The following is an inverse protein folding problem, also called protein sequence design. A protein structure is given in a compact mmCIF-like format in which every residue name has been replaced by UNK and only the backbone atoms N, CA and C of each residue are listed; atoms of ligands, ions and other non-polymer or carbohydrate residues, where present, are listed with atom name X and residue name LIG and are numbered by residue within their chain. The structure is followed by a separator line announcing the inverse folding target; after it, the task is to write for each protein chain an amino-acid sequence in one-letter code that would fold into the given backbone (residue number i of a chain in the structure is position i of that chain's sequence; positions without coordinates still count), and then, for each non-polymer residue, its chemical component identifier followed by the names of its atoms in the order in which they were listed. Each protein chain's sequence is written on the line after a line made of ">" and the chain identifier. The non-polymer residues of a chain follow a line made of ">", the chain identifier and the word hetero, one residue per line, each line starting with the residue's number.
data_IF_957856304130
#
_entry.id   IF_957856304130
#
_cell.length_a   1.000
_cell.length_b   1.000
_cell.length_c   1.000
_cell.angle_alpha   90.00
_cell.angle_beta   90.00
_cell.angle_gamma   90.00
#
_symmetry.space_group_name_H-M   'P 1'
#
loop_
_entity.id
_entity.type
_entity.pdbx_description
1 polymer ?
#
# COMPACT_ATOMS: atom_id res chain seq x y z
N UNK A 1 -25.81 -0.72 -6.01
CA UNK A 1 -24.45 0.23 -5.82
C UNK A 1 -24.08 0.90 -6.70
N UNK A 2 -23.40 2.17 -7.05
CA UNK A 2 -22.47 2.07 -7.66
C UNK A 2 -20.80 1.72 -7.58
N UNK A 3 -20.32 1.06 -8.78
CA UNK A 3 -18.94 0.58 -8.26
C UNK A 3 -18.41 1.27 -9.62
N UNK A 4 -17.13 1.51 -9.31
CA UNK A 4 -16.20 1.15 -10.82
C UNK A 4 -15.52 -0.09 -11.03
N UNK A 5 -16.20 -0.48 -12.42
CA UNK A 5 -15.73 -1.66 -12.67
C UNK A 5 -14.29 -1.49 -14.03
N UNK A 6 -13.38 -2.33 -13.68
CA UNK A 6 -12.53 -2.72 -15.18
C UNK A 6 -13.07 -3.99 -15.84
N UNK A 7 -13.64 -3.70 -17.20
CA UNK A 7 -14.31 -4.92 -18.15
C UNK A 7 -13.37 -5.32 -18.88
N UNK A 8 -12.00 -4.82 -18.83
CA UNK A 8 -10.88 -4.95 -19.72
C UNK A 8 -9.71 -4.52 -19.75
N UNK A 9 -8.57 -5.08 -19.46
CA UNK A 9 -7.43 -4.70 -19.42
C UNK A 9 -6.66 -3.39 -20.44
N UNK A 10 -6.48 -2.39 -19.90
CA UNK A 10 -6.33 -1.15 -20.95
C UNK A 10 -7.07 -0.22 -21.23
N UNK A 11 -8.59 -0.35 -20.45
CA UNK A 11 -9.51 0.28 -20.61
C UNK A 11 -9.78 1.04 -19.50
N UNK A 12 -10.64 2.19 -19.63
CA UNK A 12 -10.99 3.04 -18.28
C UNK A 12 -12.27 2.15 -17.53
N UNK A 13 -11.85 2.33 -16.45
CA UNK A 13 -13.67 1.88 -15.21
C UNK A 13 -14.97 2.48 -15.51
N UNK A 14 -15.56 1.97 -15.91
CA UNK A 14 -16.94 1.85 -15.87
C UNK A 14 -17.70 2.36 -14.71
N UNK A 15 -18.09 3.10 -14.64
CA UNK A 15 -19.00 3.77 -12.93
C UNK A 15 -20.33 2.79 -13.83
N UNK A 16 -21.05 1.75 -12.79
CA UNK A 16 -22.09 0.75 -13.05
C UNK A 16 -22.31 0.60 -11.95
N UNK A 17 -24.18 0.57 -11.95
CA UNK A 17 -24.79 -0.58 -11.03
C UNK A 17 -24.57 -1.79 -10.57
N UNK A 18 -24.03 -2.16 -9.41
CA UNK A 18 -23.88 -3.60 -9.11
C UNK A 18 -24.60 -3.62 -8.09
N UNK A 19 -24.58 -5.62 -8.40
CA UNK A 19 -25.60 -5.85 -6.61
C UNK A 19 -24.47 -6.69 -5.85
N UNK A 20 -24.79 -6.75 -4.35
CA UNK A 20 -24.02 -7.04 -3.89
C UNK A 20 -24.29 -7.80 -2.61
N UNK A 21 -24.57 -9.20 -2.37
CA UNK A 21 -24.46 -10.45 -1.47
C UNK A 21 -24.69 -9.87 -0.26
N UNK A 22 -25.83 -10.14 0.65
CA UNK A 22 -25.85 -10.01 2.17
C UNK A 22 -24.62 -10.53 2.49
N UNK A 23 -24.04 -10.30 3.85
CA UNK A 23 -22.85 -11.22 4.68
C UNK A 23 -23.40 -12.21 5.00
N UNK A 24 -22.01 -13.26 5.15
CA UNK A 24 -22.21 -14.59 5.11
C UNK A 24 -21.95 -14.67 6.80
N UNK A 25 -21.45 -15.91 7.27
CA UNK A 25 -21.54 -16.15 8.47
C UNK A 25 -20.20 -14.62 9.48
N UNK A 26 -18.95 -15.05 8.43
CA UNK A 26 -17.41 -14.40 8.98
C UNK A 26 -17.09 -13.02 7.92
N UNK A 27 -18.69 -12.30 7.63
CA UNK A 27 -18.36 -11.28 6.30
C UNK A 27 -19.03 -9.95 6.98
N UNK A 28 -18.40 -8.84 6.48
CA UNK A 28 -18.60 -7.44 7.23
C UNK A 28 -19.17 -6.54 5.21
N UNK A 29 -20.41 -5.95 5.95
CA UNK A 29 -20.65 -5.33 5.29
C UNK A 29 -20.35 -3.70 5.26
N UNK A 30 -19.10 -3.07 4.98
CA UNK A 30 -18.84 -1.77 5.01
C UNK A 30 -18.93 -0.64 4.29
N UNK A 31 -19.81 0.77 4.88
CA UNK A 31 -19.63 1.58 3.67
C UNK A 31 -18.75 2.83 3.38
N UNK A 32 -17.38 2.63 2.26
CA UNK A 32 -16.42 3.22 2.59
C UNK A 32 -17.19 4.54 2.80
N UNK A 33 -15.89 5.42 3.48
CA UNK A 33 -16.19 6.88 3.37
C UNK A 33 -14.90 7.50 2.55
N UNK A 34 -13.73 7.17 2.64
CA UNK A 34 -12.79 7.24 1.76
C UNK A 34 -11.78 6.26 1.40
N UNK A 35 -11.43 6.50 -0.66
CA UNK A 35 -10.62 4.96 -0.39
C UNK A 35 -9.45 6.25 -0.96
N UNK A 36 -8.27 5.49 -1.20
CA UNK A 36 -7.09 6.09 -2.28
C UNK A 36 -7.17 5.58 -3.10
N UNK A 37 -6.42 6.14 -3.92
CA UNK A 37 -6.25 5.66 -5.15
C UNK A 37 -4.96 5.47 -5.41
N UNK A 38 -4.27 3.68 -5.71
CA UNK A 38 -3.02 4.04 -5.54
C UNK A 38 -2.47 3.53 -6.88
N UNK A 39 -0.98 3.54 -7.44
CA UNK A 39 -0.34 3.44 -8.40
C UNK A 39 -0.63 1.26 -8.75
N UNK A 40 -0.83 0.85 -7.46
CA UNK A 40 -0.69 -0.59 -7.67
C UNK A 40 -2.44 -1.02 -8.37
N UNK A 41 -3.38 -0.07 -8.51
CA UNK A 41 -4.73 -0.27 -9.06
C UNK A 41 -4.72 0.39 -10.39
N UNK A 42 -3.42 1.18 -11.01
CA UNK A 42 -2.89 0.83 -12.20
C UNK A 42 -2.14 -0.16 -12.79
N UNK A 43 -1.58 -0.54 -12.40
CA UNK A 43 -0.56 -2.14 -12.56
C UNK A 43 -2.23 -2.72 -13.08
N UNK A 44 -2.81 -3.09 -12.14
CA UNK A 44 -4.10 -3.92 -12.72
C UNK A 44 -4.51 -3.41 -14.10
N UNK A 45 -5.29 -2.16 -14.07
CA UNK A 45 -5.75 -1.65 -14.70
C UNK A 45 -5.13 -1.92 -16.15
N UNK A 46 -3.58 -1.44 -16.36
CA UNK A 46 -3.24 -1.33 -17.25
C UNK A 46 -2.17 -3.32 -17.89
N UNK A 47 -2.96 -3.92 -17.03
CA UNK A 47 -2.96 -5.43 -17.30
C UNK A 47 -1.05 -5.60 -17.04
N UNK A 48 -0.45 -4.97 -16.34
CA UNK A 48 1.14 -5.24 -16.12
C UNK A 48 1.23 -6.50 -15.02
N UNK A 49 0.27 -6.91 -14.00
CA UNK A 49 -0.29 -7.65 -13.25
C UNK A 49 -1.90 -8.48 -13.64
N UNK A 50 -1.58 -9.62 -14.35
CA UNK A 50 -2.71 -10.18 -14.68
C UNK A 50 -3.84 -10.51 -13.59
N UNK A 51 -5.33 -10.41 -13.76
CA UNK A 51 -6.42 -10.55 -12.97
C UNK A 51 -8.13 -10.66 -13.64
N UNK A 52 -8.73 -11.63 -12.71
CA UNK A 52 -9.85 -11.91 -13.24
C UNK A 52 -10.61 -10.56 -13.59
N UNK A 53 -11.74 -10.62 -14.73
CA UNK A 53 -11.96 -9.35 -15.16
C UNK A 53 -13.44 -10.21 -15.42
N UNK A 54 -14.36 -9.24 -15.48
CA UNK A 54 -14.69 -7.67 -15.18
C UNK A 54 -14.47 -8.00 -13.51
N UNK A 55 -13.44 -6.87 -12.54
CA UNK A 55 -13.49 -6.26 -11.49
C UNK A 55 -13.95 -4.82 -10.66
N UNK A 56 -14.03 -5.20 -9.65
CA UNK A 56 -13.98 -3.59 -8.69
C UNK A 56 -12.97 -3.87 -8.21
N UNK A 57 -12.02 -2.34 -8.93
CA UNK A 57 -10.77 -2.09 -8.33
C UNK A 57 -11.07 -1.21 -6.92
N UNK A 58 -9.44 -1.01 -6.33
CA UNK A 58 -8.94 -0.14 -4.99
C UNK A 58 -9.00 -1.26 -4.08
N UNK A 59 -8.51 -0.81 -3.33
CA UNK A 59 -7.45 -1.35 -1.83
C UNK A 59 -7.58 -1.02 -0.70
N UNK A 60 -7.07 0.43 -0.79
CA UNK A 60 -6.82 1.53 0.17
C UNK A 60 -8.14 1.82 0.64
N UNK A 61 -8.66 1.47 1.63
CA UNK A 61 -10.07 2.44 2.05
C UNK A 61 -10.08 2.60 3.93
N UNK A 62 -11.11 3.42 4.11
CA UNK A 62 -11.46 3.44 5.58
C UNK A 62 -12.90 3.90 5.12
N UNK A 63 -13.84 3.23 6.32
CA UNK A 63 -15.43 3.25 6.02
C UNK A 63 -15.92 2.78 7.51
N UNK A 64 -17.45 2.73 7.38
CA UNK A 64 -18.06 2.49 8.86
C UNK A 64 -18.92 0.48 8.54
N UNK A 65 -18.69 0.26 9.33
CA UNK A 65 -19.60 -0.89 9.14
C UNK A 65 -20.78 -0.91 9.68
N UNK A 66 -21.85 -1.38 8.14
CA UNK A 66 -23.05 -1.32 8.25
C UNK A 66 -24.06 -2.66 8.76
N UNK A 67 -23.24 -3.71 8.19
CA UNK A 67 -24.03 -5.13 8.98
C UNK A 67 -22.74 -5.71 9.24
N UNK A 68 -22.94 -7.04 10.33
CA UNK A 68 -21.79 -8.34 10.45
C UNK A 68 -22.66 -9.17 10.03
N UNK A 69 -22.32 -10.42 9.16
CA UNK A 69 -22.56 -11.83 9.43
C UNK A 69 -22.44 -12.53 11.16
N UNK A 70 -23.19 -13.63 11.25
CA UNK A 70 -23.91 -14.06 12.37
C UNK A 70 -22.41 -14.51 13.86
N UNK A 71 -21.35 -14.86 13.17
CA UNK A 71 -20.14 -15.00 13.75
C UNK A 71 -18.80 -14.55 13.83
N UNK A 72 -19.47 -13.02 13.22
CA UNK A 72 -18.40 -12.09 13.65
C UNK A 72 -18.78 -11.41 15.03
N UNK A 73 -17.40 -11.37 15.56
CA UNK A 73 -17.53 -10.93 17.23
C UNK A 73 -16.59 -9.66 17.57
N UNK A 74 -15.56 -9.35 16.26
CA UNK A 74 -14.47 -8.41 16.25
C UNK A 74 -15.00 -6.85 16.28
N UNK A 75 -16.16 -6.58 15.17
CA UNK A 75 -16.73 -5.41 15.00
C UNK A 75 -18.29 -5.60 15.05
N UNK A 76 -18.74 -4.22 15.24
CA UNK A 76 -20.54 -4.36 15.19
C UNK A 76 -20.64 -2.81 13.81
N UNK A 77 -21.82 -2.79 13.86
CA UNK A 77 -22.46 -1.68 12.84
C UNK A 77 -22.17 -0.60 13.66
N UNK A 78 -21.36 0.49 12.61
CA UNK A 78 -21.76 1.81 13.01
C UNK A 78 -19.82 2.09 13.87
N UNK A 79 -18.94 0.88 14.34
CA UNK A 79 -17.58 0.65 14.17
C UNK A 79 -17.08 1.30 13.17
N UNK A 80 -15.97 2.40 13.15
CA UNK A 80 -15.06 3.40 12.21
C UNK A 80 -13.86 2.16 12.21
N UNK A 81 -13.65 1.77 10.59
CA UNK A 81 -12.73 0.66 10.36
C UNK A 81 -11.87 1.09 8.76
N UNK A 82 -10.80 0.72 9.36
CA UNK A 82 -9.72 0.33 7.74
C UNK A 82 -9.11 -0.93 7.57
N UNK A 83 -9.60 -0.82 5.97
CA UNK A 83 -9.55 -2.19 5.32
C UNK A 83 -8.21 -2.29 4.97
N UNK A 84 -7.73 -3.85 5.23
CA UNK A 84 -6.73 -4.22 4.83
C UNK A 84 -6.50 -5.27 3.58
N UNK A 85 -5.43 -5.17 2.39
CA UNK A 85 -5.81 -6.52 1.23
C UNK A 85 -4.72 -7.77 1.80
N UNK A 86 -4.10 -7.61 3.20
CA UNK A 86 -3.27 -8.47 4.08
C UNK A 86 -4.59 -9.63 4.57
N UNK A 87 -5.86 -9.81 4.17
CA UNK A 87 -6.71 -10.66 4.84
C UNK A 87 -6.34 -12.31 5.64
N UNK A 88 -6.24 -12.53 6.42
CA UNK A 88 -6.21 -13.53 7.00
C UNK A 88 -6.59 -14.81 7.49
N UNK A 89 -5.98 -15.90 7.51
CA UNK A 89 -7.07 -17.30 8.25
C UNK A 89 -6.62 -17.35 9.63
N UNK A 90 -5.42 -17.29 10.28
CA UNK A 90 -5.13 -17.08 11.53
C UNK A 90 -4.55 -18.28 11.96
N UNK A 91 -4.51 -19.49 11.45
CA UNK A 91 -4.46 -20.57 11.46
C UNK A 91 -2.93 -21.61 10.33
N UNK A 92 -3.09 -21.04 9.41
CA UNK A 92 -1.95 -21.57 8.66
C UNK A 92 -0.76 -21.04 9.36
N UNK A 93 0.52 -21.98 8.75
CA UNK A 93 1.84 -21.64 9.18
C UNK A 93 2.44 -20.53 8.76
N UNK A 94 2.00 -19.61 7.85
CA UNK A 94 2.44 -17.85 7.55
C UNK A 94 1.41 -16.94 8.76
N UNK A 95 0.29 -17.78 9.18
CA UNK A 95 -0.29 -16.82 10.42
C UNK A 95 -0.29 -16.95 11.62
N UNK A 96 0.43 -18.36 12.02
CA UNK A 96 1.16 -18.49 13.33
C UNK A 96 1.94 -18.28 13.48
N UNK A 97 3.16 -18.15 12.32
CA UNK A 97 4.58 -17.28 12.78
C UNK A 97 4.63 -15.56 12.07
N UNK A 98 3.20 -15.20 12.27
CA UNK A 98 3.61 -13.79 12.43
C UNK A 98 3.42 -13.18 10.85
N UNK A 99 3.25 -13.96 10.05
CA UNK A 99 3.31 -13.27 8.29
C UNK A 99 2.33 -13.43 8.14
N UNK A 100 1.80 -12.48 8.55
CA UNK A 100 -0.05 -12.48 8.12
C UNK A 100 -0.63 -12.50 6.63
N UNK A 101 0.37 -11.33 5.95
CA UNK A 101 0.94 -10.33 4.36
C UNK A 101 0.66 -11.69 3.86
N UNK A 102 1.48 -12.75 4.05
CA UNK A 102 1.84 -14.07 3.09
C UNK A 102 0.51 -15.06 3.26
N UNK A 103 -0.76 -14.83 4.07
CA UNK A 103 -1.50 -16.07 4.37
C UNK A 103 -1.75 -16.09 2.79
N UNK A 104 -2.47 -17.34 2.47
CA UNK A 104 -2.92 -17.96 1.28
C UNK A 104 -3.96 -18.70 1.06
N UNK A 105 -4.74 -18.64 2.16
CA UNK A 105 -6.11 -19.54 2.39
C UNK A 105 -7.01 -18.73 1.68
N UNK A 106 -8.08 -20.18 0.47
CA UNK A 106 -9.04 -19.31 0.28
C UNK A 106 -10.19 -18.83 0.87
N UNK A 107 -10.23 -19.57 2.21
CA UNK A 107 -11.18 -19.52 3.28
C UNK A 107 -11.75 -18.20 3.80
N UNK A 108 -10.33 -16.96 3.28
CA UNK A 108 -11.47 -15.34 3.43
C UNK A 108 -11.42 -14.92 2.61
N UNK A 109 -11.39 -15.67 1.06
CA UNK A 109 -12.93 -15.62 0.04
C UNK A 109 -13.76 -16.60 -0.06
N UNK A 110 -15.14 -16.57 -0.77
CA UNK A 110 -15.89 -17.56 -0.92
C UNK A 110 -15.67 -18.41 -1.85
N UNK A 111 -15.92 -19.29 -1.01
CA UNK A 111 -15.60 -21.17 -2.04
C UNK A 111 -16.09 -20.47 -3.53
N UNK A 112 -16.04 -21.76 -4.56
CA UNK A 112 -16.54 -21.29 -6.39
C UNK A 112 -17.64 -21.89 -5.83
N UNK A 113 -18.66 -22.75 -4.93
CA UNK A 113 -19.95 -23.12 -5.24
C UNK A 113 -20.87 -22.06 -4.61
N UNK A 114 -20.30 -21.21 -3.43
CA UNK A 114 -21.35 -19.93 -3.18
C UNK A 114 -21.23 -19.12 -3.79
N UNK A 115 -22.45 -17.96 -3.54
CA UNK A 115 -23.18 -17.25 -4.74
C UNK A 115 -21.56 -15.78 -4.57
N UNK A 116 -21.44 -15.40 -5.73
CA UNK A 116 -20.47 -14.01 -5.32
C UNK A 116 -20.54 -13.21 -4.77
N UNK A 117 -19.59 -12.41 -3.98
CA UNK A 117 -19.92 -11.18 -2.88
C UNK A 117 -20.74 -9.73 -3.89
N UNK A 118 -20.08 -10.06 -5.34
CA UNK A 118 -20.22 -8.72 -6.67
C UNK A 118 -21.14 -9.47 -7.54
N UNK A 119 -22.19 -8.88 -8.01
CA UNK A 119 -22.86 -9.46 -9.64
C UNK A 119 -23.50 -8.43 -10.06
N UNK A 120 -23.83 -8.67 -11.21
CA UNK A 120 -24.78 -7.62 -11.96
C UNK A 120 -25.45 -8.64 -13.00
N UNK A 121 -26.68 -8.71 -12.66
CA UNK A 121 -27.67 -9.98 -12.94
C UNK A 121 -26.63 -11.24 -12.62
N UNK A 122 -26.95 -12.27 -13.77
CA UNK A 122 -26.44 -13.37 -13.70
C UNK A 122 -24.60 -13.24 -13.74
N UNK A 123 -23.63 -11.97 -13.74
CA UNK A 123 -22.75 -11.93 -14.33
C UNK A 123 -22.12 -12.06 -13.43
N UNK A 124 -20.64 -12.83 -12.77
CA UNK A 124 -20.24 -12.33 -11.67
C UNK A 124 -19.28 -11.42 -11.91
N UNK A 125 -19.02 -10.43 -11.19
CA UNK A 125 -18.01 -9.26 -10.59
C UNK A 125 -17.23 -9.53 -9.82
N UNK A 126 -15.83 -9.98 -10.28
CA UNK A 126 -14.62 -10.25 -9.32
C UNK A 126 -14.18 -9.32 -8.45
N UNK A 127 -14.03 -9.59 -7.10
CA UNK A 127 -13.23 -8.92 -5.93
C UNK A 127 -11.84 -8.81 -6.46
N UNK A 128 -11.96 -7.60 -6.17
CA UNK A 128 -10.37 -7.26 -6.36
C UNK A 128 -9.84 -7.35 -5.34
N UNK A 129 -8.56 -8.03 -4.66
CA UNK A 129 -8.14 -7.98 -3.56
C UNK A 129 -8.50 -8.39 -2.12
N UNK A 130 -9.74 -8.96 -2.23
CA UNK A 130 -10.12 -9.63 -1.03
C UNK A 130 -11.27 -8.13 -0.60
N UNK A 131 -11.30 -6.92 -1.45
CA UNK A 131 -11.63 -5.95 -1.10
C UNK A 131 -12.56 -5.01 -1.82
N UNK A 132 -12.19 -4.15 -2.80
CA UNK A 132 -13.00 -4.05 -4.01
C UNK A 132 -13.27 -2.56 -3.31
N UNK A 133 -12.70 -1.21 -3.33
CA UNK A 133 -12.98 -0.30 -2.76
C UNK A 133 -13.28 0.97 -3.12
N UNK A 134 -13.22 0.83 -4.53
CA UNK A 134 -14.00 1.94 -5.57
C UNK A 134 -15.40 1.38 -5.80
N UNK A 135 -16.72 1.27 -4.74
CA UNK A 135 -17.49 1.38 -4.65
C UNK A 135 -17.99 1.60 -3.60
N UNK A 136 -19.77 2.38 -3.92
CA UNK A 136 -20.38 2.74 -2.51
C UNK A 136 -20.56 1.71 -1.03
N UNK A 137 -20.04 0.28 -1.12
CA UNK A 137 -20.34 -1.02 -0.66
C UNK A 137 -19.41 -1.99 -0.56
N UNK A 138 -18.74 -2.06 0.29
CA UNK A 138 -17.29 -3.26 0.48
C UNK A 138 -18.37 -4.53 1.01
N UNK A 139 -18.42 -6.42 0.68
CA UNK A 139 -18.09 -7.04 1.01
C UNK A 139 -17.02 -7.68 1.34
N UNK A 140 -16.94 -7.79 3.05
CA UNK A 140 -15.62 -8.29 3.13
C UNK A 140 -15.39 -9.52 4.10
N UNK A 141 -13.90 -10.33 4.23
CA UNK A 141 -14.15 -10.90 5.35
C UNK A 141 -14.07 -10.65 6.83
N UNK A 142 -14.04 -10.57 8.04
CA UNK A 142 -14.00 -9.91 9.33
C UNK A 142 -12.72 -9.99 9.34
N UNK A 143 -11.99 -10.79 8.87
CA UNK A 143 -9.89 -10.41 8.73
C UNK A 143 -9.61 -9.90 7.49
N UNK A 144 -10.26 -9.20 6.94
CA UNK A 144 -9.89 -7.91 6.25
C UNK A 144 -10.26 -6.79 6.57
N UNK A 145 -10.30 -6.29 8.01
CA UNK A 145 -10.51 -4.93 8.57
C UNK A 145 -9.69 -4.99 9.89
N UNK A 146 -10.04 -3.22 10.58
CA UNK A 146 -9.12 -3.14 11.66
C UNK A 146 -10.14 -2.27 11.92
N UNK A 147 -10.69 -2.20 13.46
CA UNK A 147 -11.18 -1.36 14.34
C UNK A 147 -10.70 0.06 14.56
N UNK A 148 -10.90 0.70 14.54
CA UNK A 148 -9.95 2.70 14.46
C UNK A 148 -10.36 3.15 15.28
N UNK A 149 -10.36 4.68 16.54
CA UNK A 149 -10.62 5.07 17.04
C UNK A 149 -11.72 6.22 16.01
N UNK A 150 -12.82 6.26 16.42
CA UNK A 150 -13.52 7.35 15.99
C UNK A 150 -13.47 9.08 15.80
N UNK A 151 -12.55 9.21 16.43
CA UNK A 151 -11.80 10.36 16.27
C UNK A 151 -10.48 10.58 15.11
N UNK A 152 -10.29 9.66 14.39
CA UNK A 152 -9.49 9.35 13.05
C UNK A 152 -10.37 10.13 11.98
N UNK A 153 -9.68 10.87 11.06
CA UNK A 153 -10.17 11.44 9.94
C UNK A 153 -9.97 10.35 9.03
N UNK A 154 -11.31 10.06 8.09
CA UNK A 154 -11.42 8.99 7.34
C UNK A 154 -10.33 9.10 5.90
N UNK A 155 -10.46 10.08 5.40
CA UNK A 155 -9.45 10.12 4.36
C UNK A 155 -7.75 9.80 4.38
N UNK A 156 -7.72 9.98 5.98
CA UNK A 156 -6.47 9.82 6.49
C UNK A 156 -5.84 8.21 6.88
N UNK A 157 -7.11 8.06 7.36
CA UNK A 157 -7.47 6.40 7.33
C UNK A 157 -7.12 5.72 6.98
N UNK A 158 -7.64 5.85 5.37
CA UNK A 158 -7.50 5.10 4.15
C UNK A 158 -6.60 4.79 3.70
N UNK A 159 -5.57 6.33 3.69
CA UNK A 159 -3.80 5.87 3.16
C UNK A 159 -3.23 5.11 4.51
N UNK A 160 -3.56 4.88 5.94
CA UNK A 160 -2.71 3.70 6.47
C UNK A 160 -3.23 2.26 5.68
N UNK A 161 -4.45 2.16 5.45
CA UNK A 161 -4.81 0.89 4.58
C UNK A 161 -4.10 0.12 3.53
N UNK A 162 -3.37 0.76 2.92
CA UNK A 162 -1.94 0.32 2.07
C UNK A 162 -0.80 1.32 2.28
N UNK A 163 -0.46 2.23 1.20
CA UNK A 163 0.84 2.92 1.15
C UNK A 163 1.35 3.47 2.81
N UNK A 164 0.71 3.27 3.63
CA UNK A 164 1.59 3.70 4.72
C UNK A 164 1.87 2.54 5.71
N UNK A 165 0.88 1.45 5.41
CA UNK A 165 1.23 0.06 6.62
C UNK A 165 2.45 -0.36 5.62
N UNK A 166 2.52 -0.41 4.10
CA UNK A 166 3.45 -0.78 2.73
C UNK A 166 5.04 -0.37 3.86
N UNK A 167 4.64 1.21 3.30
CA UNK A 167 6.46 2.38 3.80
C UNK A 167 6.77 2.13 5.46
N UNK A 168 6.08 1.91 5.85
CA UNK A 168 6.55 2.25 7.79
C UNK A 168 6.80 0.96 7.87
N UNK A 169 5.61 0.01 7.65
CA UNK A 169 6.01 -1.55 7.85
C UNK A 169 7.26 -2.27 7.44
N UNK A 170 7.87 -1.79 6.15
CA UNK A 170 9.01 -2.21 5.38
C UNK A 170 10.21 -1.57 6.15
N UNK A 171 9.67 -0.26 6.56
CA UNK A 171 10.95 0.29 7.64
C UNK A 171 10.81 -0.59 8.81
N UNK A 172 9.91 -0.73 9.44
CA UNK A 172 9.83 -1.31 11.08
C UNK A 172 9.91 -2.45 11.19
N UNK A 173 9.47 -3.89 10.15
CA UNK A 173 9.13 -4.79 10.20
C UNK A 173 10.09 -5.58 9.45
N UNK A 174 10.42 -5.20 7.94
CA UNK A 174 10.87 -5.92 7.03
C UNK A 174 12.46 -5.62 7.25
N UNK A 175 12.69 -4.34 7.29
CA UNK A 175 14.03 -4.06 7.30
C UNK A 175 14.75 -3.79 8.90
N UNK A 176 13.88 -3.48 9.40
CA UNK A 176 14.36 -3.22 11.37
C UNK A 176 15.28 -1.91 11.46
N UNK A 177 14.73 -0.86 10.55
CA UNK A 177 15.94 -0.30 10.53
C UNK A 177 16.44 0.74 12.16
N UNK A 178 17.64 0.50 12.37
CA UNK A 178 18.18 1.11 13.73
C UNK A 178 18.07 2.41 13.66
N UNK A 179 18.35 3.15 14.64
CA UNK A 179 18.42 4.56 15.39
C UNK A 179 19.71 4.75 14.93
N UNK A 180 19.61 6.04 14.60
CA UNK A 180 21.07 6.85 13.78
C UNK A 180 21.58 6.42 12.22
N UNK A 181 21.21 5.11 11.87
CA UNK A 181 21.59 4.54 10.39
C UNK A 181 21.28 5.63 9.30
N UNK A 182 22.05 5.37 8.54
CA UNK A 182 21.96 6.31 7.08
C UNK A 182 20.54 5.16 6.13
N UNK A 183 19.93 5.58 5.63
CA UNK A 183 18.71 5.19 4.74
C UNK A 183 18.64 6.20 3.59
N UNK A 184 18.40 4.68 2.50
CA UNK A 184 18.12 5.43 1.43
C UNK A 184 16.95 5.14 0.61
N UNK A 185 15.80 5.79 0.11
CA UNK A 185 14.50 5.87 -0.32
C UNK A 185 14.16 6.30 -1.78
N UNK A 186 14.39 5.17 -2.88
CA UNK A 186 14.36 5.32 -4.22
C UNK A 186 12.68 5.43 -4.83
N UNK A 187 12.26 6.43 -5.23
CA UNK A 187 10.91 6.56 -5.46
C UNK A 187 9.96 6.85 -4.41
N UNK A 188 9.17 8.94 -4.35
CA UNK A 188 9.30 9.78 -3.45
C UNK A 188 7.46 9.37 -4.04
N UNK A 189 6.61 8.61 -4.25
CA UNK A 189 5.38 7.87 -3.91
C UNK A 189 4.90 7.94 -3.04
N UNK A 190 3.37 7.80 -2.93
CA UNK A 190 3.29 7.13 -1.42
C UNK A 190 3.31 6.18 -0.48
N UNK A 191 4.13 5.03 -0.94
CA UNK A 191 4.70 4.23 -0.13
C UNK A 191 5.69 4.59 0.26
N UNK A 192 6.81 5.16 -0.83
CA UNK A 192 8.25 5.70 -0.53
C UNK A 192 8.34 6.84 0.27
N UNK A 193 7.04 7.74 0.58
CA UNK A 193 7.29 8.92 1.18
C UNK A 193 6.52 8.26 3.00
N UNK A 194 5.80 7.51 2.68
CA UNK A 194 5.72 6.20 4.17
C UNK A 194 6.65 5.84 4.56
N UNK A 195 7.90 5.35 4.13
CA UNK A 195 8.64 4.91 4.30
C UNK A 195 9.61 5.98 4.93
N UNK A 196 9.82 7.09 4.06
CA UNK A 196 10.84 8.10 4.54
C UNK A 196 10.22 8.59 6.16
N UNK A 197 9.08 8.81 6.42
CA UNK A 197 8.71 9.24 7.31
C UNK A 197 8.73 7.98 8.54
N UNK A 198 8.59 6.74 8.26
CA UNK A 198 8.73 5.90 9.03
C UNK A 198 10.02 6.00 9.29
N UNK A 199 10.89 6.33 8.27
CA UNK A 199 12.70 6.16 9.03
C UNK A 199 12.86 7.04 10.05
N UNK A 200 12.16 8.56 9.67
CA UNK A 200 12.25 9.45 10.60
C UNK A 200 11.49 8.88 12.06
N UNK A 201 10.02 8.47 12.13
CA UNK A 201 10.10 7.85 13.62
C UNK A 201 11.18 6.77 14.20
N UNK A 202 11.32 5.68 13.48
CA UNK A 202 12.76 4.63 13.34
C UNK A 202 13.79 5.59 13.93
N UNK A 203 14.18 7.00 14.10
CA UNK A 203 15.39 7.71 14.66
C UNK A 203 16.28 7.49 13.20
N UNK A 204 16.33 6.84 12.34
CA UNK A 204 17.45 7.00 11.24
C UNK A 204 18.26 8.55 11.09
N UNK A 205 19.88 8.44 11.27
CA UNK A 205 20.11 9.56 11.11
C UNK A 205 20.50 10.63 9.97
N UNK A 206 20.32 9.88 8.77
CA UNK A 206 20.56 10.35 7.46
C UNK A 206 19.31 9.63 7.01
N UNK A 207 18.64 10.22 6.00
CA UNK A 207 17.13 10.02 5.42
C UNK A 207 17.76 10.43 4.35
N UNK A 208 18.01 9.79 2.69
CA UNK A 208 18.11 10.33 1.59
C UNK A 208 16.96 10.54 0.67
N UNK A 209 16.31 10.99 0.37
CA UNK A 209 15.50 10.69 -0.85
C UNK A 209 15.46 10.68 -1.96
N UNK A 210 15.33 9.71 -3.00
CA UNK A 210 15.72 9.78 -4.21
C UNK A 210 14.73 10.12 -5.05
N UNK A 211 14.61 10.97 -5.90
CA UNK A 211 13.52 10.88 -6.72
C UNK A 211 13.98 11.60 -8.05
N UNK A 212 12.97 12.27 -9.45
CA UNK A 212 13.28 12.86 -10.71
C UNK A 212 11.87 14.10 -10.63
N UNK A 213 11.47 13.93 -9.25
CA UNK A 213 10.06 15.09 -9.97
C UNK A 213 10.29 16.11 -8.39
N UNK A 214 10.77 17.19 -8.72
CA UNK A 214 11.47 18.60 -7.32
C UNK A 214 9.96 18.73 -6.29
N UNK A 215 8.85 18.56 -6.55
CA UNK A 215 7.48 18.56 -6.24
C UNK A 215 7.64 17.63 -5.20
N UNK A 216 8.11 15.90 -5.08
CA UNK A 216 7.59 15.23 -4.49
C UNK A 216 9.22 15.53 -3.75
N UNK A 217 10.43 15.69 -3.91
CA UNK A 217 11.81 15.75 -3.39
C UNK A 217 11.38 16.58 -1.82
N UNK A 218 10.67 18.21 -2.06
CA UNK A 218 10.43 18.99 -1.28
C UNK A 218 9.20 17.91 -0.39
N UNK A 219 8.30 17.40 -0.85
CA UNK A 219 7.31 16.56 0.15
C UNK A 219 8.28 15.76 1.45
N UNK A 220 9.07 15.16 0.35
CA UNK A 220 9.82 13.95 1.04
C UNK A 220 10.58 14.69 2.37
N UNK A 221 11.17 16.06 2.38
CA UNK A 221 12.11 17.13 2.90
C UNK A 221 10.45 17.00 4.19
N UNK A 222 9.52 17.62 4.38
CA UNK A 222 8.38 17.63 5.25
C UNK A 222 7.76 16.46 5.58
N UNK A 223 8.72 15.40 5.39
CA UNK A 223 7.96 14.28 5.85
C UNK A 223 9.26 13.79 6.83
N UNK A 224 10.39 14.04 6.77
CA UNK A 224 11.99 13.73 7.62
C UNK A 224 12.64 13.23 6.59
N UNK A 225 12.93 13.74 5.58
CA UNK A 225 14.51 13.64 4.39
C UNK A 225 14.84 14.38 4.95
N UNK A 226 16.39 14.31 5.40
CA UNK A 226 17.42 15.06 6.06
C UNK A 226 18.00 15.21 4.07
N UNK A 227 17.77 15.12 3.29
CA UNK A 227 18.73 15.07 2.40
C UNK A 227 17.70 14.40 0.99
N UNK A 228 17.58 15.19 -0.09
CA UNK A 228 17.09 14.56 -1.45
C UNK A 228 18.35 14.48 -2.69
N UNK A 229 18.51 13.72 -3.72
CA UNK A 229 18.53 14.04 -4.80
C UNK A 229 18.06 13.46 -5.93
N UNK A 230 17.78 14.54 -7.05
CA UNK A 230 17.20 14.34 -8.26
C UNK A 230 18.06 13.44 -8.68
N UNK A 231 17.49 11.84 -8.99
CA UNK A 231 18.10 11.11 -9.88
C UNK A 231 17.75 11.54 -12.01
N UNK A 232 17.29 12.75 -11.92
CA UNK A 232 17.20 13.15 -13.17
C UNK A 232 18.71 13.93 -13.79
N UNK A 233 19.34 14.57 -12.41
CA UNK A 233 20.41 15.33 -13.22
C UNK A 233 21.70 14.87 -12.65
N UNK A 234 21.73 13.96 -11.72
CA UNK A 234 23.17 13.11 -11.18
C UNK A 234 23.22 11.35 -11.21
N UNK A 235 24.34 11.08 -10.93
CA UNK A 235 24.69 9.54 -10.61
C UNK A 235 24.24 9.57 -9.18
N UNK A 236 22.76 9.22 -9.05
CA UNK A 236 22.46 8.85 -7.62
C UNK A 236 23.02 7.64 -6.59
N UNK A 237 23.28 7.15 -7.47
CA UNK A 237 23.96 6.03 -6.38
C UNK A 237 25.51 6.34 -6.45
N UNK A 238 26.02 7.32 -6.97
CA UNK A 238 27.85 7.71 -6.85
C UNK A 238 27.60 8.49 -5.59
N UNK A 239 26.37 9.66 -6.02
CA UNK A 239 26.13 11.30 -4.47
C UNK A 239 25.28 10.13 -3.26
N UNK A 240 24.60 8.93 -3.58
CA UNK A 240 24.27 8.14 -2.01
C UNK A 240 25.82 7.85 -1.46
N UNK A 241 26.58 7.22 -2.28
CA UNK A 241 28.00 6.95 -1.69
C UNK A 241 28.80 7.92 -0.81
N UNK A 242 28.93 9.10 -1.77
CA UNK A 242 29.54 10.15 -1.37
C UNK A 242 29.10 10.90 0.20
N UNK A 243 27.38 11.21 -0.18
CA UNK A 243 27.20 11.86 1.33
C UNK A 243 27.26 10.89 2.33
N UNK A 244 27.37 9.33 2.37
CA UNK A 244 27.23 8.15 3.29
C UNK A 244 28.12 8.12 3.79
N UNK A 245 29.70 8.36 3.18
CA UNK A 245 31.06 7.85 3.05
C UNK A 245 31.17 6.45 2.48
N UNK A 246 30.49 5.68 1.83
CA UNK A 246 30.79 4.91 1.42
C UNK A 246 29.23 3.65 0.87
N UNK A 247 27.93 4.13 1.48
CA UNK A 247 26.58 3.80 1.41
C UNK A 247 25.90 3.70 2.57
N UNK A 248 25.22 3.37 2.13
CA UNK A 248 23.73 3.32 3.25
C UNK A 248 23.29 1.99 4.08
N UNK A 249 23.13 1.89 5.18
CA UNK A 249 22.85 0.60 6.07
C UNK A 249 21.18 -0.34 5.26
N UNK A 250 20.33 1.20 5.04
CA UNK A 250 19.26 0.40 3.93
C UNK A 250 18.80 1.35 3.19
N UNK A 251 18.27 0.29 2.60
CA UNK A 251 18.26 0.70 1.06
C UNK A 251 16.55 0.54 0.93
N UNK A 252 15.56 1.04 0.38
CA UNK A 252 14.25 1.06 -0.06
C UNK A 252 13.90 1.17 -1.51
N UNK A 253 13.45 0.64 -2.17
CA UNK A 253 13.14 0.58 -3.93
C UNK A 253 11.49 0.60 -3.46
N UNK A 254 11.27 1.52 -3.77
CA UNK A 254 9.36 1.98 -4.11
C UNK A 254 8.84 2.60 -5.44
N UNK A 255 9.54 2.19 -6.47
CA UNK A 255 9.09 2.45 -7.80
C UNK A 255 8.80 1.53 -8.86
N UNK A 256 9.21 0.05 -8.47
CA UNK A 256 8.70 -0.96 -9.34
C UNK A 256 9.93 -1.40 -10.53
N UNK A 257 11.01 -0.96 -10.63
CA UNK A 257 11.60 -1.31 -12.01
C UNK A 257 13.31 -1.91 -11.73
N UNK A 258 13.65 -3.24 -12.53
CA UNK A 258 14.91 -3.30 -12.79
C UNK A 258 15.93 -2.29 -12.31
N UNK A 259 16.08 -1.28 -12.64
CA UNK A 259 17.15 -0.29 -12.44
C UNK A 259 17.18 0.19 -11.57
N UNK A 260 16.35 0.49 -10.73
CA UNK A 260 16.29 1.18 -9.44
C UNK A 260 16.49 0.03 -8.23
N UNK A 261 16.09 -0.98 -8.31
CA UNK A 261 16.34 -2.14 -7.85
C UNK A 261 18.06 -2.19 -7.53
N UNK A 262 18.66 -2.18 -8.95
CA UNK A 262 19.83 -2.36 -9.01
C UNK A 262 20.56 -1.56 -8.00
N UNK A 263 20.31 -0.33 -8.37
CA UNK A 263 20.72 1.10 -7.75
C UNK A 263 20.57 0.79 -6.01
N UNK A 264 19.59 0.42 -5.95
CA UNK A 264 19.19 -0.24 -4.25
C UNK A 264 20.04 -1.16 -3.49
N UNK A 265 20.59 -1.60 -4.60
CA UNK A 265 21.49 -2.63 -3.83
C UNK A 265 22.96 -2.16 -3.92
N UNK A 266 23.35 -1.16 -5.10
CA UNK A 266 24.64 -0.55 -5.15
C UNK A 266 24.57 0.69 -4.23
N UNK A 267 23.44 1.08 -3.90
CA UNK A 267 24.14 2.28 -3.02
C UNK A 267 24.25 1.56 -1.07
N UNK A 268 24.35 0.36 -1.11
CA UNK A 268 24.43 -0.64 0.33
C UNK A 268 26.21 -0.27 0.53
N UNK A 269 26.54 -0.22 1.57
CA UNK A 269 27.42 -0.41 2.28
C UNK A 269 27.96 -1.88 2.85
N UNK A 270 29.10 -2.13 3.17
CA UNK A 270 29.07 -3.72 4.08
C UNK A 270 28.02 -3.73 4.59
N UNK A 271 27.28 -5.05 4.69
CA UNK A 271 26.41 -5.33 5.91
C UNK A 271 25.05 -4.93 5.83
N UNK A 272 24.95 -4.00 4.66
CA UNK A 272 23.83 -3.50 4.65
C UNK A 272 22.51 -4.15 3.80
N UNK A 273 21.39 -3.81 4.26
CA UNK A 273 19.97 -4.50 3.35
C UNK A 273 19.19 -3.31 2.54
N UNK A 274 18.76 -4.45 1.45
CA UNK A 274 18.08 -3.27 0.72
C UNK A 274 16.81 -4.40 0.62
N UNK A 275 15.88 -3.41 0.87
CA UNK A 275 14.34 -3.61 0.96
C UNK A 275 13.77 -3.47 -0.22
N UNK A 276 13.21 -4.28 -1.42
CA UNK A 276 12.45 -4.29 -2.54
C UNK A 276 10.88 -3.89 -2.30
N UNK A 277 9.98 -2.97 -2.27
CA UNK A 277 8.66 -2.82 -1.99
C UNK A 277 7.98 -2.53 -3.18
N UNK A 278 8.55 -1.81 -4.27
CA UNK A 278 7.99 -1.85 -5.76
C UNK A 278 7.57 -2.95 -6.67
N UNK A 279 6.65 -2.86 -7.36
CA UNK A 279 5.96 -3.65 -7.86
C UNK A 279 6.72 -3.81 -8.93
N UNK A 280 7.77 -5.15 -9.55
CA UNK A 280 8.51 -4.82 -10.82
C UNK A 280 7.22 -5.89 -11.52
N UNK A 281 7.35 -5.84 -12.58
CA UNK A 281 6.59 -6.67 -13.86
C UNK A 281 6.98 -7.66 -13.80
N UNK A 282 5.90 -8.70 -13.91
CA UNK A 282 6.32 -10.19 -14.17
C UNK A 282 7.00 -10.58 -15.07
N UNK A 283 7.95 -11.41 -14.85
CA UNK A 283 8.95 -11.66 -15.67
C UNK A 283 10.12 -10.91 -16.01
N UNK A 284 10.35 -9.46 -15.38
CA UNK A 284 11.04 -9.00 -15.13
C UNK A 284 12.36 -9.61 -14.56
N UNK A 285 13.83 -10.47 -14.95
CA UNK A 285 15.00 -10.62 -13.90
C UNK A 285 15.91 -9.37 -13.83
N UNK A 286 16.08 -9.40 -11.86
CA UNK A 286 17.37 -8.20 -11.73
C UNK A 286 18.68 -9.28 -11.09
N UNK A 287 19.44 -7.98 -12.06
CA UNK A 287 20.91 -8.91 -12.12
C UNK A 287 22.09 -8.23 -10.64
N UNK A 288 22.38 -9.06 -9.86
CA UNK A 288 23.39 -8.39 -9.07
C UNK A 288 24.38 -8.54 -9.35
N UNK A 289 25.63 -7.73 -8.58
CA UNK A 289 27.14 -8.25 -8.77
C UNK A 289 27.38 -9.01 -7.40
N UNK A 290 27.82 -10.62 -7.75
CA UNK A 290 27.59 -11.90 -6.73
C UNK A 290 28.84 -11.71 -5.66
N UNK A 291 29.84 -10.80 -6.30
CA UNK A 291 30.71 -10.68 -5.19
C UNK A 291 30.68 -9.96 -4.08
N UNK A 292 29.48 -8.85 -4.32
CA UNK A 292 29.34 -8.08 -3.22
C UNK A 292 28.70 -9.05 -2.19
N UNK A 293 28.00 -9.88 -2.35
CA UNK A 293 27.66 -10.88 -1.39
C UNK A 293 28.35 -11.32 -0.48
N UNK A 294 30.02 -11.14 -0.73
CA UNK A 294 31.22 -11.65 0.58
C UNK A 294 30.98 -10.68 1.13
N UNK A 295 30.79 -9.34 1.15
CA UNK A 295 30.55 -8.09 1.98
C UNK A 295 29.42 -7.78 2.94
N UNK A 296 28.79 -9.44 2.87
CA UNK A 296 27.50 -9.44 3.74
C UNK A 296 26.46 -8.50 3.62
N UNK A 297 26.18 -7.91 2.00
CA UNK A 297 25.38 -7.37 1.93
C UNK A 297 23.71 -8.02 1.39
N UNK A 298 22.33 -7.47 1.75
CA UNK A 298 21.12 -8.27 2.02
C UNK A 298 20.59 -8.08 0.93
N UNK A 299 19.65 -8.81 0.46
CA UNK A 299 18.20 -8.16 -0.52
C UNK A 299 16.86 -8.91 -0.10
N UNK A 300 16.09 -8.55 -0.18
CA UNK A 300 14.94 -8.35 0.52
C UNK A 300 13.59 -8.39 0.08
N UNK A 301 12.45 -8.95 -0.12
CA UNK A 301 11.58 -8.40 -0.54
C UNK A 301 10.26 -8.05 0.74
N UNK A 302 9.59 -6.66 0.35
CA UNK A 302 8.50 -6.87 1.16
C UNK A 302 7.36 -6.89 0.43
N UNK A 303 6.03 -7.55 1.12
CA UNK A 303 4.87 -7.39 0.85
C UNK A 303 3.79 -6.93 2.05
N UNK A 304 3.50 -5.88 1.66
CA UNK A 304 2.48 -5.15 2.35
C UNK A 304 3.25 -4.81 4.09
N UNK A 305 4.97 -4.03 3.58
CA UNK A 305 5.45 -4.06 4.99
C UNK A 305 5.45 -4.78 6.08
N UNK A 306 4.94 -6.19 5.16
CA UNK A 306 5.94 -7.33 6.38
C UNK A 306 4.30 -7.03 7.50
N UNK A 307 3.38 -6.39 7.24
CA UNK A 307 2.44 -6.14 8.42
C UNK A 307 1.65 -7.01 9.44
N UNK A 308 1.08 -6.81 10.41
CA UNK A 308 0.27 -7.43 11.48
C UNK A 308 -0.17 -6.43 11.49
N UNK A 309 -1.59 -5.94 10.47
CA UNK A 309 -2.26 -5.04 10.04
C UNK A 309 -2.85 -4.33 11.54
N UNK A 310 -3.69 -5.80 12.09
CA UNK A 310 -4.69 -5.23 13.34
C UNK A 310 -3.95 -4.96 14.59
N UNK A 311 -2.69 -5.27 14.57
CA UNK A 311 -1.79 -4.21 15.53
C UNK A 311 -0.88 -3.16 15.02
N UNK A 312 -0.69 -2.97 13.95
CA UNK A 312 0.20 -2.14 13.43
C UNK A 312 -0.95 -0.76 13.33
N UNK A 313 -1.91 -0.62 12.67
CA UNK A 313 -2.68 0.45 12.14
C UNK A 313 -3.15 1.20 13.13
N UNK A 314 -3.52 0.63 14.31
CA UNK A 314 -4.16 1.36 15.46
C UNK A 314 -2.99 2.20 15.89
N UNK A 315 -1.80 1.87 15.86
CA UNK A 315 -0.26 2.41 16.31
C UNK A 315 0.03 3.72 15.07
N UNK A 316 -0.20 3.37 14.05
CA UNK A 316 0.21 4.18 12.71
C UNK A 316 -1.04 5.07 13.35
N UNK A 317 -2.24 4.76 13.49
CA UNK A 317 -3.58 6.03 13.36
C UNK A 317 -2.79 7.03 15.08
N UNK A 318 -2.41 6.86 16.03
CA UNK A 318 -1.39 7.33 17.21
C UNK A 318 -0.79 7.67 17.24
N UNK A 319 0.35 7.69 15.76
CA UNK A 319 1.36 8.31 15.31
C UNK A 319 0.96 9.43 15.57
N UNK A 320 -0.23 9.48 13.87
CA UNK A 320 -0.33 10.72 13.44
C UNK A 320 -1.18 11.67 14.38
N UNK A 321 -2.40 11.16 15.25
CA UNK A 321 -2.83 11.99 15.53
C UNK A 321 -1.71 12.50 17.21
N UNK A 322 -0.55 11.69 17.08
CA UNK A 322 0.51 12.41 18.10
C UNK A 322 1.54 13.47 17.46
N UNK A 323 0.89 13.45 15.95
CA UNK A 323 2.02 14.51 14.80
C UNK A 323 3.20 13.90 14.47
N UNK A 324 3.44 12.52 14.62
CA UNK A 324 4.90 11.83 14.47
C UNK A 324 4.30 11.46 12.95
N UNK A 325 3.35 10.90 12.35
CA UNK A 325 3.37 10.29 11.06
C UNK A 325 2.42 11.40 10.04
N UNK A 326 3.04 11.80 9.19
CA UNK A 326 1.94 13.16 8.61
C UNK A 326 1.92 12.47 7.40
N UNK A 327 0.12 12.75 7.47
CA UNK A 327 -0.69 11.88 6.26
C UNK A 327 -1.34 13.37 5.59
N UNK A 328 -1.58 14.13 6.46
CA UNK A 328 -2.03 15.48 5.43
C UNK A 328 -1.56 15.84 4.13
N UNK A 329 -0.56 16.03 4.05
CA UNK A 329 0.59 16.17 2.98
C UNK A 329 0.70 15.29 2.25
N UNK A 330 0.12 14.11 2.21
CA UNK A 330 0.22 13.25 1.26
C UNK A 330 -0.73 12.84 -0.12
N UNK A 331 -2.12 14.04 0.66
CA UNK A 331 -3.59 13.96 -0.18
C UNK A 331 -2.82 14.69 -0.61
N UNK A 332 -2.96 14.75 -2.26
CA UNK A 332 -2.72 15.84 -3.44
C UNK A 332 -4.66 16.39 -3.07
N UNK A 333 -5.79 16.02 -3.58
CA UNK A 333 -6.91 16.03 -4.07
C UNK A 333 -8.06 14.94 -3.41
N UNK A 334 -9.37 15.68 -2.85
CA UNK A 334 -10.33 14.98 -2.88
C UNK A 334 -11.26 14.83 -4.03
N UNK A 335 -11.75 13.38 -4.84
CA UNK A 335 -12.34 13.64 -5.89
C UNK A 335 -13.28 12.51 -5.46
N UNK A 336 -14.54 12.63 -6.34
CA UNK A 336 -15.67 11.64 -6.43
C UNK A 336 -15.19 10.60 -6.85
N UNK A 337 -15.79 9.58 -6.77
CA UNK A 337 -16.16 7.96 -7.69
C UNK A 337 -15.84 7.99 -9.57
N UNK A 338 -16.39 9.32 -9.86
CA UNK A 338 -16.72 9.53 -11.59
C UNK A 338 -15.69 9.89 -11.63
N UNK A 339 -14.91 10.34 -10.73
CA UNK A 339 -13.19 11.20 -11.27
C UNK A 339 -12.42 9.88 -11.15
N UNK A 340 -12.59 9.13 -10.77
CA UNK A 340 -11.15 7.95 -10.11
C UNK A 340 -10.53 7.70 -11.56
N UNK A 341 -10.71 8.01 -13.18
CA UNK A 341 -10.43 7.40 -14.50
C UNK A 341 -9.40 8.64 -14.34
N UNK A 342 -9.55 9.88 -14.26
CA UNK A 342 -8.79 11.14 -14.15
C UNK A 342 -7.48 11.00 -13.25
N UNK A 343 -8.06 10.62 -12.13
CA UNK A 343 -7.03 10.62 -10.68
C UNK A 343 -6.37 9.24 -11.73
N UNK A 344 -6.16 8.04 -11.99
CA UNK A 344 -5.33 7.09 -12.25
C UNK A 344 -4.32 7.57 -13.60
N UNK A 345 -5.22 8.34 -14.17
CA UNK A 345 -4.04 8.85 -15.53
C UNK A 345 -3.24 9.91 -14.84
N UNK A 346 -3.60 11.07 -13.86
CA UNK A 346 -2.74 11.81 -12.99
C UNK A 346 -1.51 10.59 -12.40
N UNK A 347 -1.79 9.58 -11.91
CA UNK A 347 -0.56 8.93 -11.31
C UNK A 347 0.04 8.50 -12.61
N UNK A 348 -0.44 8.22 -13.80
CA UNK A 348 0.91 8.45 -15.00
C UNK A 348 2.11 9.29 -15.00
N UNK A 349 1.69 10.16 -14.57
CA UNK A 349 2.45 11.65 -14.92
C UNK A 349 3.31 11.80 -13.51
N UNK A 350 2.97 11.38 -12.63
CA UNK A 350 4.12 10.93 -11.72
C UNK A 350 3.98 12.39 -10.35
N UNK A 351 2.85 13.64 -10.92
CA UNK A 351 2.76 14.58 -10.59
C UNK A 351 2.36 15.04 -8.98
N UNK A 352 1.78 13.83 -8.66
CA UNK A 352 1.04 13.89 -7.46
C UNK A 352 1.14 12.52 -6.48
N UNK A 353 0.99 12.84 -5.16
CA UNK A 353 1.18 11.79 -4.04
C UNK A 353 -0.09 10.81 -4.18
N UNK A 354 -1.40 11.67 -4.12
CA UNK A 354 -2.27 10.50 -3.22
C UNK A 354 -3.93 11.58 -3.60
N UNK A 355 -4.09 10.95 -4.83
CA UNK A 355 -5.34 11.13 -4.86
C UNK A 355 -6.74 10.10 -4.37
N UNK A 356 -7.48 10.96 -3.05
CA UNK A 356 -8.47 10.35 -2.65
C UNK A 356 -10.17 10.35 -2.53
N UNK A 357 -10.54 9.08 -3.36
CA UNK A 357 -12.07 9.37 -3.23
C UNK A 357 -12.72 9.64 -1.92
N UNK A 358 -13.81 10.70 -2.24
CA UNK A 358 -15.08 10.21 -1.19
C UNK A 358 -16.11 10.16 -1.17
N UNK A 359 -16.64 9.60 -0.22
CA UNK A 359 -18.20 9.11 -0.58
C UNK A 359 -19.09 9.70 0.29
N UNK A 360 -19.96 10.27 -0.65
CA UNK A 360 -21.28 10.56 -0.01
C UNK A 360 -21.85 9.92 1.58
N UNK A 361 -22.35 10.58 2.33
CA UNK A 361 -22.73 10.26 3.75
C UNK A 361 -24.26 9.80 3.37
#
# INVERSE_FOLDING_TARGET
>A
MKAAVLREANTPLEIEEVSISKPGPREVLVRPVAAGVCHSDLHFMDGSYPYALPTILGHESAGIVEEVGSDVTYVKKGDHVITCLSAFCGHCDQCITGHLSLCASPEVGRMPEEAPRLHKGDETIHQFLNLSSFAELMLIHEHALVKIREDMPMDRAALIGCSTTTGVGAVFHTAGVEPGSNVAVIGCGGVGLAAINGAAIAGAGMIIAVDMVDSKLELAKSLGATHTIDAGQCDAVGEVKELTQGGCHYTFEAIGLKATTEQAWQMLRPGGAATVIGMIPVGTMVELHGVDFLAEKKIQGSNMGSNRFRVDMPRFVDFYLNGKLHLDQMISKHIKLSEVNEALAALKTGQDARHVIMFDQ
#
